data_IF_725310964887
#
_entry.id   IF_725310964887
#
_cell.length_a   1.000
_cell.length_b   1.000
_cell.length_c   1.000
_cell.angle_alpha   90.00
_cell.angle_beta   90.00
_cell.angle_gamma   90.00
#
_symmetry.space_group_name_H-M   'P 1'
#
loop_
_entity.id
_entity.type
_entity.pdbx_description
1 polymer ?
#
# COMPACT_ATOMS: atom_id res chain seq x y z
N UNK A 1 4.55 -14.19 2.02
CA UNK A 1 4.24 -15.60 2.03
C UNK A 1 4.32 -15.92 3.47
N UNK A 2 5.36 -15.39 4.17
CA UNK A 2 6.25 -16.02 5.16
C UNK A 2 5.61 -15.20 6.52
N UNK A 3 4.64 -14.11 6.37
CA UNK A 3 4.21 -13.59 7.06
C UNK A 3 2.82 -14.42 8.05
N UNK A 4 2.64 -16.52 7.84
CA UNK A 4 1.93 -17.10 8.70
C UNK A 4 2.80 -17.31 9.99
N UNK A 5 4.04 -17.39 10.19
CA UNK A 5 4.97 -18.19 10.78
C UNK A 5 4.46 -17.08 12.53
N UNK A 6 4.92 -15.80 12.54
CA UNK A 6 4.89 -14.97 13.14
C UNK A 6 3.56 -14.59 13.90
N UNK A 7 2.30 -14.67 12.73
CA UNK A 7 1.01 -14.55 13.76
C UNK A 7 0.65 -15.68 14.13
N UNK A 8 1.45 -17.18 13.94
CA UNK A 8 1.19 -18.69 14.35
C UNK A 8 1.88 -18.85 16.07
N UNK A 9 3.13 -18.25 16.13
CA UNK A 9 4.08 -17.63 17.52
C UNK A 9 3.16 -17.00 18.26
N UNK A 10 2.44 -15.89 17.97
CA UNK A 10 1.74 -14.90 18.50
C UNK A 10 0.59 -15.69 18.87
N UNK A 11 -0.25 -16.08 18.30
CA UNK A 11 -1.32 -17.36 18.75
C UNK A 11 -1.05 -18.43 19.61
N UNK A 12 -0.01 -18.98 19.03
CA UNK A 12 -0.05 -20.04 19.94
C UNK A 12 0.85 -19.73 21.83
N UNK A 13 1.25 -18.39 21.96
CA UNK A 13 1.64 -17.80 22.98
C UNK A 13 3.16 -17.60 23.06
N UNK A 14 3.90 -18.11 21.68
CA UNK A 14 5.39 -17.89 21.69
C UNK A 14 5.29 -16.23 22.39
N UNK A 15 6.31 -16.19 23.49
CA UNK A 15 6.90 -14.31 24.27
C UNK A 15 7.76 -13.55 22.84
N UNK A 16 6.71 -12.15 23.17
CA UNK A 16 6.86 -11.31 21.91
C UNK A 16 8.52 -10.95 22.43
N UNK A 17 9.42 -11.61 23.15
CA UNK A 17 10.66 -11.13 23.26
C UNK A 17 11.81 -12.31 22.19
N UNK A 18 11.19 -13.24 22.02
CA UNK A 18 11.59 -14.83 21.11
C UNK A 18 12.60 -13.67 19.91
N UNK A 19 13.63 -13.78 20.12
CA UNK A 19 14.66 -12.94 18.90
C UNK A 19 14.04 -13.33 17.68
N UNK A 20 13.74 -14.59 16.88
CA UNK A 20 13.38 -14.39 15.62
C UNK A 20 11.97 -13.06 15.81
N UNK A 21 10.69 -13.67 16.28
CA UNK A 21 9.65 -12.42 16.31
C UNK A 21 9.55 -11.42 16.41
N UNK A 22 10.66 -10.73 16.93
CA UNK A 22 11.13 -9.34 17.42
C UNK A 22 11.61 -8.92 16.50
N UNK A 23 12.31 -9.56 15.66
CA UNK A 23 13.19 -9.71 14.46
C UNK A 23 12.38 -9.49 13.12
N UNK A 24 11.51 -10.63 13.26
CA UNK A 24 10.78 -10.33 12.37
C UNK A 24 9.02 -9.18 12.46
N UNK A 25 8.93 -8.79 13.62
CA UNK A 25 8.28 -7.43 13.61
C UNK A 25 8.61 -6.04 13.44
N UNK A 26 9.91 -6.02 13.91
CA UNK A 26 11.01 -5.13 13.24
C UNK A 26 10.78 -4.58 11.67
N UNK A 27 11.22 -6.15 10.95
CA UNK A 27 11.13 -5.57 9.40
C UNK A 27 9.86 -5.53 9.22
N UNK A 28 8.83 -5.82 9.90
CA UNK A 28 7.77 -5.75 9.30
C UNK A 28 7.16 -3.80 9.71
N UNK A 29 7.48 -3.93 10.44
CA UNK A 29 7.23 -2.38 11.44
C UNK A 29 7.90 -1.06 10.47
N UNK A 30 9.33 -1.96 9.68
CA UNK A 30 10.53 -0.94 9.07
C UNK A 30 9.25 -0.88 7.54
N UNK A 31 8.96 -2.61 6.95
CA UNK A 31 8.03 -1.92 5.56
C UNK A 31 6.90 -1.25 5.93
N UNK A 32 6.31 -1.15 7.20
CA UNK A 32 4.90 0.48 6.92
C UNK A 32 5.52 1.27 7.10
N UNK A 33 6.28 1.63 8.11
CA UNK A 33 7.64 2.83 7.87
C UNK A 33 7.81 3.48 6.68
N UNK A 34 7.97 2.59 5.69
CA UNK A 34 8.14 2.72 4.13
C UNK A 34 6.99 3.52 3.61
N UNK A 35 5.77 2.81 3.74
CA UNK A 35 4.65 3.72 3.61
C UNK A 35 4.74 5.59 3.55
N UNK A 36 5.40 6.01 5.36
CA UNK A 36 4.83 6.94 5.57
C UNK A 36 6.25 7.67 5.03
N UNK A 37 7.40 7.47 4.08
CA UNK A 37 8.26 8.16 3.66
C UNK A 37 7.73 8.03 1.96
N UNK A 38 6.48 6.98 1.59
CA UNK A 38 6.02 7.33 0.50
C UNK A 38 4.51 8.63 0.87
N UNK A 39 4.24 9.08 1.50
CA UNK A 39 3.33 9.82 2.52
C UNK A 39 2.07 9.37 2.22
N UNK A 40 2.36 7.91 2.21
CA UNK A 40 0.91 7.21 2.94
C UNK A 40 0.76 7.44 4.42
N UNK A 41 0.25 8.51 4.71
CA UNK A 41 -0.42 8.86 6.09
C UNK A 41 -1.61 8.16 6.51
N UNK A 42 -1.93 7.33 7.50
CA UNK A 42 -3.09 6.99 8.13
C UNK A 42 -3.98 7.87 8.44
N UNK A 43 -5.18 8.07 8.51
CA UNK A 43 -6.18 8.99 8.71
C UNK A 43 -7.73 8.48 8.71
N UNK A 44 -7.51 8.49 10.55
CA UNK A 44 -9.20 7.89 10.68
C UNK A 44 -9.99 8.56 9.90
N UNK A 45 -11.28 8.16 9.82
CA UNK A 45 -13.02 8.43 10.02
C UNK A 45 -12.73 9.28 8.04
N UNK A 46 -11.98 8.78 6.99
CA UNK A 46 -12.05 8.73 5.76
C UNK A 46 -12.63 7.59 5.02
N UNK A 47 -13.43 7.35 3.76
CA UNK A 47 -13.75 6.18 3.37
C UNK A 47 -13.49 6.59 1.82
N UNK A 48 -13.73 5.40 1.10
CA UNK A 48 -13.79 5.38 -0.31
C UNK A 48 -15.01 5.00 -0.74
N UNK A 49 -15.82 5.65 -1.28
CA UNK A 49 -17.23 5.60 -1.41
C UNK A 49 -17.49 5.93 -3.04
N UNK A 50 -18.40 4.57 -3.50
CA UNK A 50 -18.86 4.67 -4.65
C UNK A 50 -19.52 5.95 -4.80
N UNK A 51 -19.32 6.53 -6.19
CA UNK A 51 -20.24 7.81 -6.76
C UNK A 51 -21.12 7.61 -7.50
N UNK A 52 -22.28 8.01 -7.24
CA UNK A 52 -23.51 8.08 -8.01
C UNK A 52 -24.49 8.64 -7.93
N UNK A 53 -25.55 9.36 -8.87
CA UNK A 53 -26.54 10.20 -8.69
C UNK A 53 -27.63 10.04 -7.87
N UNK A 54 -28.05 11.04 -7.42
CA UNK A 54 -29.48 11.07 -6.33
C UNK A 54 -30.99 10.39 -7.61
N UNK A 55 -31.61 9.78 -7.40
CA UNK A 55 -32.36 9.13 -8.07
C UNK A 55 -33.66 9.66 -7.67
N UNK A 56 -33.74 10.51 -6.72
CA UNK A 56 -34.75 11.02 -6.21
C UNK A 56 -35.06 12.19 -6.69
N UNK A 57 -34.10 13.19 -7.35
CA UNK A 57 -33.99 14.25 -7.42
C UNK A 57 -33.68 15.61 -6.42
N UNK A 58 -34.26 14.99 -4.85
CA UNK A 58 -34.48 15.85 -3.76
C UNK A 58 -32.97 16.75 -3.03
N UNK A 59 -31.49 16.33 -3.16
CA UNK A 59 -31.00 16.73 -3.15
C UNK A 59 -30.51 18.00 -3.66
N UNK A 60 -30.37 18.93 -2.54
CA UNK A 60 -30.07 20.20 -3.38
C UNK A 60 -28.20 20.47 -3.90
N UNK A 61 -28.12 21.43 -4.57
CA UNK A 61 -26.62 21.52 -5.16
C UNK A 61 -25.41 21.13 -4.56
N UNK A 62 -25.41 21.55 -3.25
CA UNK A 62 -24.44 21.38 -2.18
C UNK A 62 -24.98 20.47 -1.13
N UNK A 63 -25.57 19.66 -1.46
CA UNK A 63 -26.07 18.69 -0.59
C UNK A 63 -25.59 16.68 -1.20
N UNK A 64 -25.24 15.83 -0.63
CA UNK A 64 -25.08 14.56 -0.85
C UNK A 64 -25.33 13.49 -0.01
N UNK A 65 -25.81 12.26 -0.22
CA UNK A 65 -26.48 11.31 0.59
C UNK A 65 -25.17 10.25 1.01
N UNK A 66 -24.61 10.22 1.90
CA UNK A 66 -23.71 9.32 2.56
C UNK A 66 -23.68 8.16 3.08
N UNK A 67 -23.60 7.14 2.59
CA UNK A 67 -23.75 5.70 3.08
C UNK A 67 -22.81 4.79 3.71
N UNK A 68 -22.59 4.61 4.87
CA UNK A 68 -21.38 4.10 5.05
C UNK A 68 -21.49 2.58 5.61
N UNK A 69 -20.56 1.39 6.33
CA UNK A 69 -20.89 0.28 6.61
C UNK A 69 -22.17 0.61 7.72
N UNK A 70 -22.57 1.27 8.29
CA UNK A 70 -23.03 1.41 9.49
C UNK A 70 -24.50 1.88 9.57
N UNK A 71 -24.99 2.36 7.97
CA UNK A 71 -25.87 3.52 7.85
C UNK A 71 -25.32 5.00 7.13
N UNK A 72 -26.70 5.54 6.92
CA UNK A 72 -26.34 7.05 6.56
C UNK A 72 -25.90 8.00 7.30
N UNK A 73 -24.39 8.86 6.64
CA UNK A 73 -23.97 9.44 8.02
C UNK A 73 -24.80 10.95 7.46
N UNK A 74 -24.93 11.49 8.49
CA UNK A 74 -25.56 13.36 8.02
C UNK A 74 -24.22 13.60 8.66
N UNK A 75 -24.34 14.96 8.16
CA UNK A 75 -23.06 16.31 8.62
C UNK A 75 -22.13 16.75 7.27
N UNK A 76 -21.30 17.98 7.97
CA UNK A 76 -20.15 18.27 6.76
C UNK A 76 -19.64 16.89 6.78
N UNK A 77 -18.99 16.73 5.26
CA UNK A 77 -18.00 15.90 4.58
C UNK A 77 -17.53 16.37 3.80
N UNK A 78 -15.69 16.34 3.79
CA UNK A 78 -15.03 16.48 2.65
C UNK A 78 -15.48 15.38 1.95
N UNK A 79 -14.97 15.95 0.50
CA UNK A 79 -15.24 15.04 -0.75
C UNK A 79 -13.86 15.51 -1.64
N UNK A 80 -13.23 14.12 -2.48
CA UNK A 80 -12.41 14.29 -3.46
C UNK A 80 -12.04 13.58 -4.49
N UNK A 81 -11.90 13.45 -5.61
CA UNK A 81 -11.46 12.20 -6.50
C UNK A 81 -10.31 12.59 -7.02
N UNK A 82 -9.50 11.61 -6.30
CA UNK A 82 -8.13 11.32 -7.02
C UNK A 82 -7.72 10.46 -8.40
N UNK A 83 -7.16 10.88 -8.95
CA UNK A 83 -6.16 12.19 -8.78
C UNK A 83 -7.02 13.46 -9.46
N UNK A 84 -6.34 14.79 -8.61
CA UNK A 84 -7.02 16.08 -8.95
C UNK A 84 -5.60 17.06 -8.73
N UNK A 85 -5.38 18.04 -9.43
CA UNK A 85 -4.20 19.21 -9.32
C UNK A 85 -4.66 20.55 -8.54
N UNK A 86 -5.80 20.54 -9.38
CA UNK A 86 -6.64 21.95 -8.92
C UNK A 86 -6.91 22.02 -7.18
N UNK A 87 -7.00 23.38 -6.46
CA UNK A 87 -7.59 23.34 -4.96
C UNK A 87 -8.70 23.53 -5.05
N UNK A 88 -9.25 23.66 -6.37
CA UNK A 88 -10.92 23.18 -5.99
C UNK A 88 -11.70 22.11 -6.13
N UNK A 89 -10.68 20.83 -6.77
CA UNK A 89 -11.55 19.52 -6.53
C UNK A 89 -11.57 18.76 -5.26
N UNK A 90 -11.49 19.37 -3.99
CA UNK A 90 -11.50 19.07 -3.03
C UNK A 90 -12.89 19.89 -2.52
N UNK A 91 -14.35 19.40 -1.83
CA UNK A 91 -15.78 19.76 -1.71
C UNK A 91 -15.71 19.65 -0.37
N UNK A 92 -16.17 20.76 0.34
CA UNK A 92 -16.75 20.56 1.64
C UNK A 92 -18.52 20.63 1.13
N UNK A 93 -19.36 19.45 1.47
CA UNK A 93 -20.55 19.34 1.35
C UNK A 93 -21.25 18.59 2.47
N UNK A 94 -22.67 19.14 2.83
CA UNK A 94 -23.63 18.60 3.26
C UNK A 94 -24.24 17.42 3.67
N UNK A 95 -23.60 16.06 4.21
CA UNK A 95 -24.54 14.74 4.26
C UNK A 95 -25.41 14.51 4.75
N UNK A 96 -26.58 15.11 3.69
CA UNK A 96 -28.44 14.70 4.70
C UNK A 96 -28.74 13.34 3.94
N UNK A 97 -29.64 12.78 5.14
CA UNK A 97 -30.23 11.39 4.62
C UNK A 97 -32.23 11.77 4.07
N UNK A 98 -32.11 11.63 2.96
CA UNK A 98 -33.90 11.44 2.82
C UNK A 98 -33.93 9.58 2.52
N UNK A 99 -35.14 10.14 3.19
CA UNK A 99 -35.91 8.62 3.33
C UNK A 99 -36.66 7.54 2.00
N UNK A 100 -36.60 8.48 0.80
CA UNK A 100 -36.96 8.15 -0.35
C UNK A 100 -35.60 7.32 -1.52
N UNK A 101 -34.20 7.65 -0.65
CA UNK A 101 -33.47 7.37 -1.28
C UNK A 101 -33.16 5.92 -0.90
N UNK A 102 -34.15 5.30 0.12
CA UNK A 102 -33.77 4.06 0.81
C UNK A 102 -34.46 2.55 -0.49
N UNK A 103 -35.49 3.21 -0.75
CA UNK A 103 -36.29 2.75 -1.62
C UNK A 103 -35.48 2.42 -2.83
N UNK A 104 -34.52 3.02 -3.60
CA UNK A 104 -33.83 2.94 -4.32
C UNK A 104 -32.28 2.58 -4.20
N UNK A 105 -31.64 2.67 -3.11
CA UNK A 105 -30.24 1.94 -2.49
C UNK A 105 -30.62 0.79 -1.78
N UNK A 106 -31.40 0.70 -1.21
CA UNK A 106 -31.67 -1.02 -0.43
C UNK A 106 -30.67 -0.88 0.61
N UNK A 107 -30.04 -1.78 0.48
CA UNK A 107 -28.98 -2.25 1.69
C UNK A 107 -27.69 -2.29 0.86
N UNK A 108 -27.72 -1.71 -0.09
CA UNK A 108 -26.07 -0.76 -0.38
C UNK A 108 -25.21 -0.29 0.81
N UNK A 109 -23.97 -0.72 0.68
CA UNK A 109 -23.07 0.07 1.71
C UNK A 109 -21.78 0.83 0.94
N UNK A 110 -21.09 1.86 1.40
CA UNK A 110 -20.24 2.53 1.08
C UNK A 110 -20.30 3.36 -0.41
N UNK A 111 -21.64 4.33 -0.17
CA UNK A 111 -21.92 5.27 -1.38
C UNK A 111 -22.15 6.86 -0.87
N UNK A 112 -21.88 7.19 -1.99
CA UNK A 112 -22.26 8.61 -2.13
C UNK A 112 -22.97 9.28 -3.46
N UNK A 113 -23.86 9.48 -2.82
CA UNK A 113 -25.24 9.63 -3.93
C UNK A 113 -25.45 11.61 -4.06
N UNK A 114 -24.69 11.76 -5.32
CA UNK A 114 -24.84 13.31 -5.51
C UNK A 114 -26.24 13.84 -6.11
N UNK A 115 -26.07 15.31 -6.07
CA UNK A 115 -27.67 15.64 -6.33
C UNK A 115 -27.37 15.95 -8.07
N UNK A 116 -28.20 16.16 -8.71
CA UNK A 116 -28.75 16.11 -9.56
C UNK A 116 -29.58 17.19 -10.52
N UNK A 117 -28.97 18.17 -9.18
CA UNK A 117 -29.51 19.64 -9.62
C UNK A 117 -28.26 20.71 -9.48
N UNK A 118 -28.30 22.14 -9.94
CA UNK A 118 -27.12 23.03 -9.88
C UNK A 118 -26.86 23.22 -11.27
N UNK A 119 -25.65 23.91 -11.56
CA UNK A 119 -25.32 24.39 -12.82
C UNK A 119 -24.71 24.11 -13.66
N UNK A 120 -23.44 22.82 -12.78
CA UNK A 120 -22.34 21.91 -12.87
C UNK A 120 -22.53 20.97 -11.69
N UNK A 121 -22.22 19.47 -12.79
CA UNK A 121 -22.49 18.35 -11.73
C UNK A 121 -20.96 18.24 -10.34
N UNK A 122 -21.17 17.87 -9.28
CA UNK A 122 -20.04 17.83 -8.23
C UNK A 122 -19.51 17.37 -8.69
N UNK A 123 -19.29 16.12 -9.19
CA UNK A 123 -18.23 14.99 -10.33
C UNK A 123 -17.70 15.67 -10.89
N UNK A 124 -18.23 16.73 -12.10
CA UNK A 124 -17.17 17.17 -12.93
C UNK A 124 -16.30 18.65 -12.48
N UNK A 125 -16.96 18.71 -11.35
CA UNK A 125 -16.06 20.14 -10.42
C UNK A 125 -14.66 19.49 -9.69
N UNK A 126 -15.25 17.98 -9.59
CA UNK A 126 -13.70 17.48 -8.74
C UNK A 126 -13.53 16.50 -9.84
N UNK A 127 -12.14 17.19 -10.26
CA UNK A 127 -11.00 16.27 -11.14
C UNK A 127 -12.04 16.15 -12.74
N UNK A 128 -12.62 16.72 -13.11
CA UNK A 128 -13.80 15.79 -14.60
C UNK A 128 -13.89 14.30 -14.26
N UNK A 129 -14.60 13.89 -12.88
CA UNK A 129 -15.12 13.15 -12.44
C UNK A 129 -16.65 12.75 -13.15
N UNK A 130 -16.58 11.08 -12.79
CA UNK A 130 -18.42 11.13 -13.49
C UNK A 130 -18.57 10.15 -12.80
N UNK A 131 -19.80 8.85 -12.99
CA UNK A 131 -20.28 7.92 -12.18
C UNK A 131 -20.30 6.76 -13.24
N UNK A 132 -19.53 6.79 -13.88
CA UNK A 132 -19.01 5.54 -14.52
C UNK A 132 -18.24 4.15 -13.63
N UNK A 133 -18.10 4.26 -12.51
CA UNK A 133 -17.72 3.63 -11.53
C UNK A 133 -16.19 4.30 -10.47
N UNK A 134 -16.43 5.71 -10.62
CA UNK A 134 -15.49 6.50 -10.00
C UNK A 134 -15.90 6.32 -8.49
N UNK A 135 -14.41 6.50 -7.53
CA UNK A 135 -14.68 5.96 -6.13
C UNK A 135 -13.98 7.72 -5.83
N UNK A 136 -14.77 7.96 -4.86
CA UNK A 136 -14.85 9.29 -4.13
C UNK A 136 -14.00 8.76 -2.43
N UNK A 137 -12.96 10.32 -2.03
CA UNK A 137 -12.49 10.24 -0.91
C UNK A 137 -13.21 11.01 -0.32
N UNK A 138 -13.53 10.31 1.08
CA UNK A 138 -14.56 10.86 1.92
C UNK A 138 -14.52 10.81 2.92
N UNK A 139 -13.78 12.20 3.67
CA UNK A 139 -13.69 12.66 5.42
C UNK A 139 -14.83 13.24 6.37
N UNK A 140 -14.82 12.58 7.25
CA UNK A 140 -15.85 12.64 8.30
C UNK A 140 -14.94 13.77 9.31
N UNK A 141 -13.49 13.27 9.22
CA UNK A 141 -12.60 13.66 10.12
C UNK A 141 -12.93 15.29 10.86
N UNK A 142 -13.43 15.44 12.01
CA UNK A 142 -13.44 16.80 12.34
C UNK A 142 -12.38 18.13 11.76
N UNK A 143 -10.79 17.19 12.53
CA UNK A 143 -9.72 18.20 12.05
C UNK A 143 -9.69 18.51 11.16
N UNK A 144 -9.80 17.48 9.74
CA UNK A 144 -9.18 17.97 8.69
C UNK A 144 -10.62 19.15 8.22
N UNK A 145 -11.88 18.88 8.47
CA UNK A 145 -13.15 19.91 8.09
C UNK A 145 -12.98 21.69 8.88
N UNK A 146 -12.33 21.06 9.94
CA UNK A 146 -12.30 22.38 10.42
C UNK A 146 -11.00 23.13 9.92
N UNK A 147 -10.10 22.77 9.51
CA UNK A 147 -8.41 23.85 9.13
C UNK A 147 -9.17 23.98 7.14
N UNK A 148 -9.95 22.94 6.46
CA UNK A 148 -9.93 23.11 5.18
C UNK A 148 -10.71 24.47 4.91
N UNK A 149 -10.17 25.17 3.85
CA UNK A 149 -10.74 26.42 3.47
C UNK A 149 -11.14 26.08 1.65
N UNK A 150 -12.27 25.90 1.18
CA UNK A 150 -12.65 25.68 0.03
C UNK A 150 -12.20 26.78 -0.27
N UNK A 151 -11.94 25.94 -2.36
CA UNK A 151 -11.90 26.67 -3.11
C UNK A 151 -12.79 26.84 -4.28
N UNK A 152 -12.40 27.63 -5.09
CA UNK A 152 -13.61 27.66 -6.26
C UNK A 152 -13.15 26.40 -7.76
N UNK A 153 -14.13 25.59 -7.98
CA UNK A 153 -14.29 24.58 -8.17
C UNK A 153 -12.77 25.14 -9.87
N UNK A 154 -11.96 23.81 -10.81
CA UNK A 154 -11.48 24.29 -11.93
C UNK A 154 -12.53 24.82 -12.78
N UNK A 155 -11.88 25.78 -13.34
CA UNK A 155 -13.43 26.21 -14.70
C UNK A 155 -12.16 26.38 -15.96
N UNK A 156 -12.71 25.88 -17.12
CA UNK A 156 -12.02 25.78 -18.21
C UNK A 156 -11.28 27.07 -18.50
N UNK A 157 -9.89 27.38 -18.11
CA UNK A 157 -9.23 28.80 -18.77
C UNK A 157 -9.52 29.17 -19.98
N UNK A 158 -9.14 30.53 -20.50
CA UNK A 158 -8.50 31.27 -21.60
C UNK A 158 -7.27 30.25 -22.37
N UNK A 159 -6.97 29.05 -22.23
CA UNK A 159 -5.75 29.20 -22.61
C UNK A 159 -6.65 27.97 -24.14
N UNK A 160 -5.26 28.42 -24.51
CA UNK A 160 -5.74 28.26 -26.43
C UNK A 160 -6.32 26.84 -26.36
N UNK A 161 -7.87 27.10 -26.58
CA UNK A 161 -8.57 25.73 -27.17
C UNK A 161 -7.59 24.98 -28.26
N UNK A 162 -7.34 23.65 -27.47
CA UNK A 162 -6.68 22.76 -28.13
C UNK A 162 -6.95 22.55 -29.49
N UNK A 163 -5.91 22.68 -30.80
CA UNK A 163 -6.22 22.68 -32.06
C UNK A 163 -6.62 21.22 -31.88
N UNK A 164 -8.12 21.30 -32.05
CA UNK A 164 -9.01 19.97 -32.52
C UNK A 164 -8.86 19.57 -33.48
N UNK A 165 -8.25 18.48 -33.54
CA UNK A 165 -7.56 17.43 -34.81
C UNK A 165 -8.72 17.63 -35.35
N UNK A 166 -9.01 17.76 -36.96
CA UNK A 166 -10.13 17.59 -37.69
C UNK A 166 -10.99 16.66 -37.32
N UNK A 167 -12.14 16.36 -37.23
CA UNK A 167 -13.03 15.36 -36.75
C UNK A 167 -13.18 14.86 -37.95
N UNK A 168 -12.30 13.85 -38.71
CA UNK A 168 -12.52 13.32 -40.08
C UNK A 168 -14.10 12.12 -39.35
N UNK A 169 -15.10 12.33 -39.79
CA UNK A 169 -16.08 11.55 -39.69
C UNK A 169 -15.56 10.01 -40.05
N UNK A 170 -15.41 9.52 -39.67
CA UNK A 170 -14.20 7.77 -40.24
C UNK A 170 -15.72 7.03 -40.56
N UNK A 171 -16.88 7.22 -39.84
CA UNK A 171 -18.33 6.52 -41.28
C UNK A 171 -18.68 6.85 -42.25
N UNK A 172 -17.73 8.01 -43.08
CA UNK A 172 -16.96 8.30 -44.32
C UNK A 172 -16.57 7.47 -45.12
N UNK A 173 -15.94 6.26 -44.68
CA UNK A 173 -14.50 5.46 -45.39
C UNK A 173 -14.88 4.14 -45.85
N UNK A 174 -14.66 4.06 -46.98
CA UNK A 174 -14.80 2.16 -47.00
C UNK A 174 -14.12 1.32 -45.64
N UNK A 175 -14.47 0.13 -45.95
CA UNK A 175 -14.42 -0.76 -44.69
C UNK A 175 -12.99 -1.01 -44.24
N UNK A 176 -11.99 -1.53 -45.80
CA UNK A 176 -10.73 -1.46 -45.18
C UNK A 176 -9.73 -0.25 -44.79
N UNK A 177 -10.55 0.75 -45.09
CA UNK A 177 -9.77 2.01 -45.05
C UNK A 177 -10.16 2.63 -43.71
N UNK A 178 -11.27 2.01 -42.99
CA UNK A 178 -11.65 2.37 -42.01
C UNK A 178 -10.66 1.51 -40.46
N UNK A 179 -10.81 0.36 -40.53
CA UNK A 179 -9.97 -1.04 -40.53
C UNK A 179 -8.65 -0.72 -40.09
N UNK A 180 -7.67 -0.13 -41.29
CA UNK A 180 -6.58 0.34 -41.29
C UNK A 180 -6.08 1.81 -40.33
N UNK A 181 -7.50 2.40 -40.11
CA UNK A 181 -7.50 3.85 -40.07
C UNK A 181 -7.56 3.32 -38.16
N UNK A 182 -8.53 2.35 -37.77
CA UNK A 182 -8.85 2.03 -36.66
C UNK A 182 -7.44 1.48 -36.29
N UNK A 183 -6.37 0.78 -36.50
CA UNK A 183 -5.63 -0.18 -36.25
C UNK A 183 -4.44 0.87 -35.89
N UNK A 184 -4.18 1.76 -36.97
CA UNK A 184 -3.27 3.33 -36.62
C UNK A 184 -3.47 3.62 -35.55
N UNK A 185 -4.83 3.90 -35.19
CA UNK A 185 -4.83 4.84 -33.82
C UNK A 185 -4.76 4.22 -32.74
N UNK A 186 -4.40 3.00 -32.85
CA UNK A 186 -4.89 1.67 -31.88
C UNK A 186 -2.70 1.82 -31.46
N UNK A 187 -2.06 1.74 -32.70
CA UNK A 187 -1.30 1.58 -32.26
C UNK A 187 0.04 2.61 -31.76
N UNK A 188 -0.76 3.94 -32.19
CA UNK A 188 -0.41 5.34 -31.72
C UNK A 188 -0.98 5.42 -30.44
N UNK A 189 -1.91 4.98 -29.68
CA UNK A 189 -2.19 5.04 -28.83
C UNK A 189 -1.12 4.33 -27.51
N UNK A 190 -1.10 2.65 -28.27
CA UNK A 190 -0.20 2.10 -27.26
C UNK A 190 1.29 2.15 -27.25
N UNK A 191 1.97 3.34 -28.39
CA UNK A 191 3.41 3.18 -28.73
C UNK A 191 3.96 4.36 -28.66
N UNK A 192 3.42 4.82 -28.85
CA UNK A 192 3.12 6.76 -29.07
C UNK A 192 2.61 7.98 -27.69
N UNK A 193 1.96 6.94 -26.79
CA UNK A 193 1.93 7.51 -25.26
C UNK A 193 2.27 8.89 -25.42
N UNK A 194 1.70 9.97 -24.91
CA UNK A 194 1.95 11.39 -24.32
C UNK A 194 2.41 11.04 -23.11
N UNK A 195 3.06 11.67 -22.64
CA UNK A 195 3.94 11.70 -21.41
C UNK A 195 3.28 12.91 -20.43
N UNK A 196 2.33 14.15 -21.45
CA UNK A 196 1.88 15.40 -20.81
C UNK A 196 1.14 15.14 -19.19
N UNK A 197 0.34 14.35 -19.43
CA UNK A 197 -0.39 14.26 -18.30
C UNK A 197 0.99 14.18 -16.99
N UNK A 198 1.70 12.57 -16.80
CA UNK A 198 2.80 12.66 -15.93
C UNK A 198 3.29 13.63 -16.19
N UNK A 199 4.21 14.19 -16.91
CA UNK A 199 4.93 15.70 -16.74
C UNK A 199 3.88 17.20 -16.02
N UNK A 200 2.96 16.82 -16.51
CA UNK A 200 2.14 18.20 -15.92
C UNK A 200 2.26 17.86 -14.32
N UNK A 201 1.78 16.90 -13.79
CA UNK A 201 1.66 16.30 -12.55
C UNK A 201 2.90 16.50 -11.58
N UNK A 202 4.00 15.79 -12.19
CA UNK A 202 5.54 16.21 -11.53
C UNK A 202 6.03 17.50 -11.32
N UNK A 203 5.46 18.06 -12.95
CA UNK A 203 6.27 19.70 -12.31
C UNK A 203 5.57 20.55 -11.79
N UNK A 204 4.26 20.04 -11.43
CA UNK A 204 2.95 20.77 -10.71
C UNK A 204 3.59 20.86 -9.13
N UNK A 205 3.78 19.19 -9.24
CA UNK A 205 4.25 18.73 -7.40
C UNK A 205 5.44 19.65 -7.15
N UNK A 206 6.65 19.71 -8.11
CA UNK A 206 7.53 20.24 -7.64
C UNK A 206 7.78 21.94 -7.64
N UNK A 207 6.83 22.30 -8.44
CA UNK A 207 7.07 24.15 -8.61
C UNK A 207 6.07 24.44 -6.58
N UNK A 208 4.78 23.52 -6.45
CA UNK A 208 3.99 23.64 -5.32
C UNK A 208 5.00 23.73 -4.21
N UNK A 209 5.89 21.96 -4.29
CA UNK A 209 6.90 21.71 -2.86
C UNK A 209 7.58 23.20 -2.87
N UNK A 210 8.25 23.70 -3.88
CA UNK A 210 9.19 25.18 -4.10
C UNK A 210 8.09 25.90 -3.15
N UNK A 211 6.83 26.27 -3.61
CA UNK A 211 6.43 27.93 -3.48
C UNK A 211 6.02 27.56 -1.83
N UNK A 212 5.90 26.36 -1.04
CA UNK A 212 5.68 26.36 0.29
C UNK A 212 7.34 25.87 1.23
N UNK A 213 8.47 26.29 0.17
CA UNK A 213 9.72 25.95 0.87
C UNK A 213 9.87 27.32 1.27
N UNK A 214 10.64 27.47 2.46
CA UNK A 214 11.15 29.03 2.80
C UNK A 214 11.97 29.52 1.95
N UNK A 215 12.41 30.65 1.79
CA UNK A 215 13.16 31.37 1.16
C UNK A 215 12.61 32.04 -0.49
N UNK A 216 11.62 31.66 -0.66
CA UNK A 216 11.08 32.41 -1.81
C UNK A 216 10.42 33.34 -1.43
N UNK A 217 11.10 34.78 -2.81
CA UNK A 217 10.50 35.83 -2.65
C UNK A 217 9.56 35.92 -3.44
N UNK A 218 9.05 37.59 -3.26
CA UNK A 218 7.30 37.32 -3.62
C UNK A 218 7.24 37.56 -5.84
N UNK A 219 8.39 37.77 -5.59
CA UNK A 219 8.61 37.90 -7.73
C UNK A 219 8.52 36.05 -7.86
N UNK A 220 9.29 35.46 -6.77
CA UNK A 220 9.66 33.85 -7.48
C UNK A 220 8.02 33.67 -7.03
N UNK A 221 7.36 33.88 -6.00
CA UNK A 221 6.10 32.76 -5.53
C UNK A 221 5.50 33.67 -6.63
N UNK A 222 5.04 34.93 -7.38
CA UNK A 222 4.28 35.34 -8.58
C UNK A 222 4.50 34.43 -9.82
N UNK A 223 5.91 34.02 -10.26
CA UNK A 223 6.31 33.27 -11.40
C UNK A 223 5.84 31.89 -11.12
N UNK A 224 6.07 31.17 -10.32
CA UNK A 224 5.62 29.93 -9.44
C UNK A 224 4.50 29.70 -9.49
N UNK A 225 3.31 30.74 -8.94
CA UNK A 225 1.59 30.24 -9.53
C UNK A 225 1.42 30.39 -10.37
N UNK A 226 2.27 31.40 -11.31
CA UNK A 226 1.61 31.40 -12.87
C UNK A 226 2.03 30.29 -13.28
N UNK A 227 2.61 29.35 -13.33
CA UNK A 227 3.18 27.81 -13.85
C UNK A 227 2.42 27.13 -13.55
N UNK A 228 1.85 26.90 -11.89
CA UNK A 228 1.36 26.11 -11.17
C UNK A 228 0.06 26.20 -12.12
N UNK A 229 -0.70 27.40 -12.15
CA UNK A 229 -2.12 27.38 -13.01
C UNK A 229 -1.84 27.15 -14.35
N UNK A 230 -1.05 27.36 -14.69
CA UNK A 230 -0.99 26.88 -16.57
C UNK A 230 -0.16 25.34 -16.24
N UNK A 231 -0.02 24.82 -15.48
CA UNK A 231 0.42 23.22 -15.03
C UNK A 231 -0.99 22.44 -15.19
N UNK A 232 -1.75 23.20 -14.25
CA UNK A 232 -3.52 22.76 -14.02
C UNK A 232 -3.98 22.54 -15.02
N UNK A 233 -4.34 23.46 -15.88
CA UNK A 233 -4.74 23.70 -17.46
C UNK A 233 -4.51 22.45 -18.38
N UNK A 234 -3.14 22.12 -18.53
CA UNK A 234 -2.60 20.93 -18.93
C UNK A 234 -2.67 19.91 -18.55
N UNK A 235 -2.98 20.18 -17.33
CA UNK A 235 -3.39 18.23 -16.89
C UNK A 235 -4.46 18.42 -17.03
N UNK A 236 -5.72 19.13 -16.70
CA UNK A 236 -6.83 18.49 -17.31
C UNK A 236 -7.29 18.50 -19.11
N UNK A 237 -6.50 18.99 -19.47
CA UNK A 237 -6.95 19.00 -21.33
C UNK A 237 -5.77 17.56 -21.49
N UNK A 238 -4.63 17.06 -20.79
CA UNK A 238 -4.20 16.06 -21.16
C UNK A 238 -4.87 14.72 -20.38
N UNK A 239 -5.62 15.23 -19.57
CA UNK A 239 -6.60 14.08 -19.19
C UNK A 239 -7.92 13.75 -19.96
N UNK A 240 -8.53 14.22 -20.60
CA UNK A 240 -9.30 14.10 -21.35
C UNK A 240 -8.69 13.87 -23.28
N UNK A 241 -7.27 14.68 -23.39
CA UNK A 241 -7.00 14.16 -24.83
C UNK A 241 -6.92 13.52 -25.48
N UNK A 242 -7.06 11.79 -25.08
CA UNK A 242 -7.02 10.68 -25.22
C UNK A 242 -8.90 10.17 -26.08
N UNK A 243 -9.42 10.94 -25.52
CA UNK A 243 -11.27 10.83 -25.67
C UNK A 243 -11.01 11.68 -26.59
N UNK A 244 -10.48 13.25 -26.61
CA UNK A 244 -10.83 13.98 -27.96
C UNK A 244 -9.66 13.76 -28.92
N UNK A 245 -9.00 13.28 -29.35
CA UNK A 245 -8.22 12.84 -30.46
C UNK A 245 -6.84 14.42 -30.18
N UNK A 246 -6.91 14.57 -29.43
CA UNK A 246 -6.12 15.95 -29.23
C UNK A 246 -4.61 15.79 -28.42
N UNK A 247 -3.43 16.48 -29.34
CA UNK A 247 -2.34 15.95 -28.65
C UNK A 247 -1.89 17.49 -27.14
N UNK A 248 -1.90 16.94 -26.26
CA UNK A 248 -1.18 18.05 -25.58
C UNK A 248 0.37 17.79 -25.06
N UNK A 249 1.13 18.61 -24.82
CA UNK A 249 2.31 18.82 -24.91
C UNK A 249 2.93 19.54 -23.62
N UNK A 250 3.50 19.51 -22.83
CA UNK A 250 4.00 20.50 -21.54
C UNK A 250 5.60 21.16 -22.01
N UNK A 251 5.37 22.50 -22.62
CA UNK A 251 6.32 23.25 -22.47
C UNK A 251 7.56 23.02 -21.95
N UNK A 252 8.87 22.97 -22.25
CA UNK A 252 9.97 23.46 -21.73
C UNK A 252 10.36 24.21 -20.66
N UNK A 253 9.45 25.21 -20.11
CA UNK A 253 9.76 26.16 -19.52
C UNK A 253 8.97 26.09 -18.12
N UNK A 254 7.85 25.06 -18.67
CA UNK A 254 7.10 24.72 -17.52
C UNK A 254 7.40 23.45 -16.36
N UNK A 255 8.54 22.84 -17.10
CA UNK A 255 9.05 21.48 -16.58
C UNK A 255 10.58 22.11 -15.82
N UNK A 256 10.58 21.34 -14.65
CA UNK A 256 11.29 21.68 -13.55
C UNK A 256 13.13 21.11 -14.06
N UNK A 257 13.97 21.90 -13.05
CA UNK A 257 15.47 21.54 -13.64
C UNK A 257 15.76 20.75 -12.53
N UNK A 258 15.17 21.14 -11.08
CA UNK A 258 15.73 20.18 -10.01
C UNK A 258 14.33 19.46 -9.27
N UNK A 259 14.68 18.65 -8.66
CA UNK A 259 13.21 18.17 -7.52
C UNK A 259 13.33 17.80 -6.51
N UNK A 260 12.56 18.34 -5.31
CA UNK A 260 13.08 17.98 -4.42
C UNK A 260 13.26 16.99 -3.76
N UNK A 261 13.45 16.97 -2.82
CA UNK A 261 14.89 15.68 -1.84
C UNK A 261 14.52 14.26 -2.09
N UNK A 262 12.83 14.69 -1.40
CA UNK A 262 11.86 13.27 -1.56
C UNK A 262 11.46 12.30 -2.48
N UNK A 263 11.22 12.89 -3.97
CA UNK A 263 11.14 12.46 -5.37
C UNK A 263 12.28 11.82 -6.00
N UNK A 264 13.05 11.67 -4.86
CA UNK A 264 14.52 10.63 -5.24
C UNK A 264 14.94 10.96 -6.68
N UNK A 265 15.63 11.88 -7.02
CA UNK A 265 15.66 11.82 -8.05
C UNK A 265 17.36 12.72 -8.45
N UNK A 266 17.99 12.40 -9.44
CA UNK A 266 20.04 12.56 -9.08
C UNK A 266 19.85 14.18 -8.86
N UNK A 267 19.47 15.32 -9.84
CA UNK A 267 19.31 16.33 -9.43
C UNK A 267 18.55 17.28 -8.61
N UNK A 268 18.83 17.00 -7.18
CA UNK A 268 17.50 17.49 -6.13
C UNK A 268 18.10 18.69 -5.31
N UNK A 269 17.03 19.16 -4.61
CA UNK A 269 17.31 19.98 -3.91
C UNK A 269 16.50 19.41 -1.96
N UNK A 270 16.74 20.11 -1.41
CA UNK A 270 16.52 19.77 0.00
C UNK A 270 15.19 20.44 0.27
N UNK A 271 13.99 19.79 0.30
CA UNK A 271 12.49 20.81 0.73
C UNK A 271 12.33 20.71 2.13
N UNK A 272 12.23 22.03 2.03
CA UNK A 272 11.58 22.63 3.82
C UNK A 272 10.20 22.50 3.87
N UNK A 273 9.43 21.72 3.09
CA UNK A 273 7.95 22.26 2.87
C UNK A 273 7.35 20.81 3.90
N UNK A 274 6.08 20.87 3.69
CA UNK A 274 5.83 19.71 5.12
C UNK A 274 5.82 18.35 4.47
N UNK A 275 5.92 17.92 3.27
CA UNK A 275 6.25 16.92 2.37
C UNK A 275 7.83 16.86 2.55
N UNK A 276 8.85 17.56 2.27
CA UNK A 276 10.47 17.67 2.50
C UNK A 276 10.23 17.03 4.35
N UNK A 277 9.75 17.63 5.46
CA UNK A 277 9.76 17.13 6.75
C UNK A 277 9.38 16.07 7.24
N UNK A 278 8.29 15.41 6.65
CA UNK A 278 7.39 14.18 6.64
C UNK A 278 8.99 13.15 6.37
N UNK A 279 9.44 13.56 4.71
CA UNK A 279 10.24 12.40 4.57
C UNK A 279 11.70 12.34 5.38
N UNK A 280 11.86 13.35 5.88
CA UNK A 280 13.30 13.53 6.57
C UNK A 280 13.07 12.75 7.72
N UNK A 281 11.64 12.85 9.13
CA UNK A 281 11.43 12.57 10.09
C UNK A 281 11.29 10.37 9.61
N UNK A 282 10.49 10.69 8.33
CA UNK A 282 10.31 9.28 7.87
C UNK A 282 11.90 8.36 7.84
N UNK A 283 12.45 8.73 7.03
CA UNK A 283 13.92 8.53 6.83
C UNK A 283 14.96 8.28 8.19
N UNK A 284 14.98 9.42 8.69
CA UNK A 284 15.34 9.40 10.25
C UNK A 284 14.97 8.31 11.31
N UNK A 285 13.60 7.64 11.52
CA UNK A 285 12.87 6.85 11.82
C UNK A 285 13.58 5.55 11.48
N UNK A 286 13.65 5.23 9.98
CA UNK A 286 14.07 3.94 9.18
C UNK A 286 15.87 3.79 9.56
N UNK A 287 16.70 4.75 10.02
CA UNK A 287 17.90 4.83 10.11
C UNK A 287 18.51 4.52 11.16
N UNK A 288 17.47 4.34 12.23
CA UNK A 288 17.63 4.03 13.76
C UNK A 288 18.02 2.76 13.54
N UNK A 289 19.14 2.21 13.90
CA UNK A 289 18.63 0.72 14.41
C UNK A 289 18.21 0.20 15.43
N UNK A 290 17.35 -0.88 14.81
CA UNK A 290 16.97 -1.88 15.98
C UNK A 290 18.04 -2.24 16.92
N UNK A 291 17.90 -1.69 18.21
CA UNK A 291 19.29 -2.79 18.85
C UNK A 291 19.12 -4.24 18.97
N UNK A 292 20.64 -4.63 19.31
CA UNK A 292 20.85 -6.19 19.09
C UNK A 292 19.71 -6.73 19.61
N UNK A 293 18.88 -7.39 19.29
CA UNK A 293 17.71 -8.32 20.05
C UNK A 293 18.96 -9.12 20.93
N UNK A 294 18.75 -9.65 22.40
CA UNK A 294 19.20 -10.31 22.89
C UNK A 294 18.50 -11.69 22.72
N UNK A 295 19.56 -12.89 22.42
CA UNK A 295 18.80 -13.63 22.27
C UNK A 295 18.91 -15.13 23.30
N UNK A 296 17.59 -14.73 23.92
CA UNK A 296 17.69 -16.04 25.20
C UNK A 296 16.86 -17.08 24.45
N UNK A 297 16.94 -18.66 24.66
CA UNK A 297 16.32 -19.33 24.93
C UNK A 297 15.22 -19.87 25.91
N UNK A 298 13.84 -20.56 24.95
CA UNK A 298 13.00 -20.69 25.96
C UNK A 298 12.83 -21.91 26.22
N UNK A 299 13.08 -21.74 27.87
CA UNK A 299 12.99 -23.29 28.61
C UNK A 299 12.25 -24.57 28.47
N UNK A 300 11.08 -23.91 27.85
CA UNK A 300 10.28 -25.07 27.34
C UNK A 300 10.11 -25.92 26.02
N UNK A 301 11.85 -25.05 25.26
CA UNK A 301 12.31 -26.32 24.55
C UNK A 301 13.50 -26.30 24.74
N UNK A 302 14.05 -26.34 25.77
CA UNK A 302 15.66 -26.63 25.99
C UNK A 302 15.25 -27.83 26.95
N UNK A 303 13.70 -27.02 28.18
CA UNK A 303 13.60 -28.77 28.98
C UNK A 303 13.35 -29.78 28.15
N UNK A 304 12.55 -29.59 27.21
CA UNK A 304 11.69 -30.67 26.76
C UNK A 304 12.90 -31.85 25.59
N UNK A 305 13.80 -30.57 24.53
CA UNK A 305 15.53 -31.45 24.37
C UNK A 305 16.25 -32.17 25.16
N UNK A 306 16.41 -31.70 26.52
CA UNK A 306 17.09 -32.34 27.99
C UNK A 306 16.82 -33.44 28.28
N UNK A 307 14.85 -33.24 27.81
CA UNK A 307 13.84 -34.93 28.62
C UNK A 307 14.36 -35.88 27.65
N UNK A 308 14.54 -35.82 25.86
CA UNK A 308 14.81 -36.59 24.81
C UNK A 308 16.24 -37.25 25.57
N UNK A 309 17.22 -37.10 25.92
CA UNK A 309 18.56 -37.27 26.84
C UNK A 309 19.00 -36.95 25.22
N UNK A 310 18.92 -35.69 24.39
CA UNK A 310 19.66 -35.21 22.90
C UNK A 310 19.96 -36.37 22.77
N UNK A 311 18.96 -37.60 21.99
CA UNK A 311 19.02 -38.19 21.39
C UNK A 311 19.20 -37.69 19.55
N UNK A 312 18.54 -36.78 19.47
CA UNK A 312 18.75 -36.19 17.89
C UNK A 312 19.62 -35.06 17.68
N UNK A 313 20.62 -34.68 19.20
CA UNK A 313 21.58 -33.93 18.67
C UNK A 313 22.40 -34.18 17.77
N UNK A 314 23.35 -34.70 17.70
CA UNK A 314 24.37 -35.33 16.62
C UNK A 314 23.98 -34.94 15.53
N UNK A 315 22.87 -35.50 15.41
CA UNK A 315 21.89 -35.59 13.53
C UNK A 315 21.47 -34.26 13.59
N UNK A 316 21.19 -33.49 14.07
CA UNK A 316 20.69 -32.37 13.57
C UNK A 316 21.65 -31.19 13.53
N UNK A 317 22.41 -31.73 14.32
CA UNK A 317 24.00 -31.11 14.06
C UNK A 317 24.68 -30.63 13.05
N UNK A 318 24.57 -31.62 12.74
CA UNK A 318 25.21 -32.24 11.10
C UNK A 318 24.01 -31.48 10.34
N UNK A 319 22.88 -31.30 10.13
CA UNK A 319 22.16 -31.35 8.78
C UNK A 319 21.80 -29.81 9.30
N UNK A 320 22.25 -28.89 10.42
CA UNK A 320 22.18 -27.89 10.33
C UNK A 320 23.55 -27.08 9.86
N UNK A 321 24.97 -28.00 9.72
CA UNK A 321 26.29 -27.25 9.09
C UNK A 321 25.73 -27.90 7.72
N UNK A 322 25.15 -28.68 7.45
CA UNK A 322 25.07 -28.87 5.91
C UNK A 322 23.67 -27.67 5.56
N UNK A 323 23.18 -27.35 6.15
CA UNK A 323 22.15 -25.90 5.60
C UNK A 323 23.05 -24.93 5.65
N UNK A 324 23.97 -24.69 6.54
CA UNK A 324 24.97 -23.30 6.56
C UNK A 324 25.75 -23.47 5.10
N UNK A 325 26.38 -24.33 4.87
CA UNK A 325 27.11 -24.55 3.49
C UNK A 325 26.27 -24.65 2.44
N UNK A 326 25.30 -24.95 2.48
CA UNK A 326 23.81 -25.23 1.11
C UNK A 326 23.49 -23.73 1.02
N UNK A 327 23.42 -22.91 2.28
CA UNK A 327 22.72 -21.25 1.96
C UNK A 327 23.86 -20.42 2.18
N UNK A 328 24.82 -20.92 2.48
CA UNK A 328 26.10 -19.65 2.26
C UNK A 328 25.69 -19.02 1.07
N UNK A 329 26.38 -20.23 -0.08
CA UNK A 329 26.17 -19.20 -1.60
C UNK A 329 25.08 -18.25 -2.36
N UNK A 330 23.70 -19.05 -1.22
CA UNK A 330 22.25 -18.17 -1.60
C UNK A 330 22.27 -16.60 -1.37
N UNK A 331 23.31 -16.49 -0.25
CA UNK A 331 22.91 -15.11 0.09
C UNK A 331 23.80 -13.66 -0.68
N UNK A 332 24.65 -14.25 -1.68
CA UNK A 332 25.15 -13.05 -2.09
C UNK A 332 24.72 -13.25 -4.10
N UNK A 333 23.66 -14.07 -4.41
CA UNK A 333 23.08 -13.88 -5.22
C UNK A 333 22.70 -12.66 -5.19
N UNK A 334 22.50 -11.86 -6.78
CA UNK A 334 22.07 -10.40 -6.56
C UNK A 334 20.29 -10.68 -7.77
N UNK A 335 20.37 -11.61 -7.90
CA UNK A 335 18.69 -12.01 -7.91
C UNK A 335 18.02 -12.43 -7.22
N UNK A 336 16.82 -11.61 -6.30
CA UNK A 336 16.29 -11.80 -5.34
C UNK A 336 15.30 -12.88 -5.30
N UNK A 337 14.70 -12.87 -6.77
CA UNK A 337 12.99 -14.04 -6.09
C UNK A 337 13.52 -15.09 -6.63
N UNK A 338 14.93 -15.37 -7.63
CA UNK A 338 15.23 -17.06 -7.64
C UNK A 338 16.02 -17.07 -6.32
N UNK A 339 16.67 -16.43 -5.53
CA UNK A 339 17.05 -16.74 -4.25
C UNK A 339 16.08 -17.07 -3.23
N UNK A 340 14.81 -15.94 -3.24
CA UNK A 340 14.02 -16.48 -2.37
C UNK A 340 13.46 -17.84 -2.81
N UNK A 341 13.32 -18.47 -4.41
CA UNK A 341 12.82 -19.67 -4.40
C UNK A 341 13.84 -20.86 -4.09
N UNK A 342 15.34 -20.40 -4.06
CA UNK A 342 15.68 -21.84 -3.90
C UNK A 342 15.74 -21.50 -2.23
N UNK A 343 16.03 -20.80 -1.59
CA UNK A 343 15.35 -20.62 0.09
C UNK A 343 14.24 -21.88 0.21
N UNK A 344 13.16 -21.68 -0.69
CA UNK A 344 12.06 -22.68 -0.09
C UNK A 344 12.30 -23.76 -0.52
N UNK A 345 13.40 -24.35 -2.00
CA UNK A 345 13.22 -25.50 -2.13
C UNK A 345 14.14 -25.87 -0.76
N UNK A 346 15.28 -25.30 -0.08
CA UNK A 346 16.12 -25.69 0.89
C UNK A 346 15.69 -25.77 2.02
N UNK A 347 14.46 -25.04 2.53
CA UNK A 347 13.72 -25.10 3.39
C UNK A 347 12.74 -26.76 3.72
N UNK A 348 11.82 -26.82 2.20
CA UNK A 348 11.63 -28.12 1.73
C UNK A 348 12.05 -29.29 2.15
N UNK A 349 13.63 -29.04 1.81
CA UNK A 349 13.79 -30.44 1.88
C UNK A 349 14.52 -31.02 3.59
N UNK A 350 14.58 -29.59 4.34
CA UNK A 350 14.84 -30.25 5.79
C UNK A 350 13.29 -30.22 6.51
N UNK A 351 12.21 -29.61 6.10
CA UNK A 351 10.99 -30.14 6.20
C UNK A 351 10.46 -31.53 5.93
N UNK A 352 11.10 -32.08 4.86
CA UNK A 352 10.87 -33.51 4.70
C UNK A 352 12.02 -34.41 5.61
N UNK A 353 12.85 -33.71 5.80
CA UNK A 353 13.88 -34.50 6.70
C UNK A 353 13.18 -34.72 8.56
N UNK A 354 12.28 -33.49 8.48
CA UNK A 354 11.60 -33.66 9.99
C UNK A 354 10.31 -34.31 10.19
N UNK A 355 9.44 -34.14 9.09
CA UNK A 355 8.28 -34.16 9.30
C UNK A 355 7.77 -35.95 8.21
N UNK A 356 8.82 -35.84 7.00
CA UNK A 356 8.37 -37.20 6.42
C UNK A 356 7.24 -36.59 5.56
N UNK A 357 6.98 -35.47 5.59
CA UNK A 357 5.86 -34.99 4.65
C UNK A 357 6.45 -33.63 4.00
N UNK A 358 5.47 -32.85 3.53
CA UNK A 358 5.78 -31.67 2.98
C UNK A 358 5.90 -30.51 3.79
N UNK A 359 4.84 -31.16 4.49
CA UNK A 359 4.34 -30.04 6.14
C UNK A 359 3.85 -30.75 7.36
N UNK A 360 4.07 -30.11 8.27
CA UNK A 360 4.11 -30.82 9.91
C UNK A 360 2.05 -31.66 9.75
N UNK A 361 1.29 -30.58 9.03
CA UNK A 361 0.20 -31.29 9.27
C UNK A 361 -0.56 -32.60 8.31
N UNK A 362 0.53 -32.85 7.53
CA UNK A 362 0.90 -34.31 6.92
C UNK A 362 1.79 -35.38 7.14
N UNK A 363 1.94 -35.30 8.48
CA UNK A 363 3.23 -35.61 8.82
C UNK A 363 2.49 -37.38 9.41
N UNK A 364 3.26 -38.60 9.14
CA UNK A 364 2.37 -39.78 9.95
C UNK A 364 3.62 -40.62 10.72
N UNK A 365 4.47 -39.17 11.06
CA UNK A 365 5.70 -39.51 11.79
C UNK A 365 4.87 -39.26 13.59
N UNK A 366 5.31 -40.62 14.37
CA UNK A 366 5.03 -39.68 15.97
C UNK A 366 5.29 -38.66 16.50
N UNK A 367 4.06 -38.32 17.09
CA UNK A 367 4.15 -36.46 17.27
C UNK A 367 5.34 -36.06 18.16
N UNK A 368 5.20 -36.88 19.56
CA UNK A 368 6.29 -37.06 20.43
C UNK A 368 7.80 -36.66 19.82
N UNK A 369 8.41 -37.90 18.53
CA UNK A 369 9.14 -37.57 18.33
C UNK A 369 9.81 -36.51 17.60
N UNK A 370 8.78 -36.35 16.44
CA UNK A 370 8.97 -35.16 16.05
C UNK A 370 8.84 -33.61 16.91
N UNK A 371 7.90 -33.85 18.23
CA UNK A 371 8.55 -32.46 18.98
C UNK A 371 10.19 -32.25 19.39
N UNK A 372 10.43 -33.68 19.97
CA UNK A 372 11.53 -34.06 20.26
C UNK A 372 12.76 -33.26 19.49
N UNK A 373 12.93 -33.80 18.07
CA UNK A 373 13.41 -33.52 17.27
C UNK A 373 13.52 -31.80 16.76
N UNK A 374 12.18 -31.70 16.79
CA UNK A 374 11.71 -29.90 16.75
C UNK A 374 12.29 -28.67 18.07
N UNK A 375 12.46 -29.32 19.07
CA UNK A 375 12.76 -28.69 19.78
C UNK A 375 14.45 -28.74 20.04
N UNK A 376 15.28 -29.93 19.82
CA UNK A 376 16.46 -30.16 19.47
C UNK A 376 17.05 -29.11 18.18
N UNK A 377 16.57 -29.21 16.91
CA UNK A 377 16.47 -28.25 16.22
C UNK A 377 16.83 -26.14 17.05
N UNK A 378 15.58 -26.09 17.90
CA UNK A 378 15.18 -25.06 18.66
C UNK A 378 16.77 -24.80 19.10
N UNK A 379 16.93 -25.45 20.23
CA UNK A 379 17.81 -25.38 20.80
C UNK A 379 19.81 -25.62 20.12
N UNK A 380 19.82 -26.28 19.35
CA UNK A 380 21.20 -26.10 18.45
C UNK A 380 21.64 -24.82 17.77
N UNK A 381 20.26 -23.98 17.01
CA UNK A 381 20.29 -23.33 16.18
C UNK A 381 20.42 -21.76 17.04
N UNK A 382 19.98 -21.85 18.30
CA UNK A 382 19.43 -20.77 19.11
C UNK A 382 20.76 -20.51 20.10
N UNK A 383 21.16 -21.31 20.28
CA UNK A 383 22.90 -20.92 21.21
C UNK A 383 23.76 -20.46 19.74
N UNK A 384 23.95 -21.44 18.90
CA UNK A 384 24.41 -20.97 18.01
C UNK A 384 24.20 -19.56 17.19
N UNK A 385 22.73 -19.10 17.18
CA UNK A 385 22.54 -17.80 16.97
C UNK A 385 22.70 -16.22 17.88
N UNK A 386 22.91 -17.48 19.17
CA UNK A 386 23.26 -15.77 20.80
C UNK A 386 24.54 -15.84 20.93
N UNK A 387 25.42 -17.40 20.73
CA UNK A 387 26.73 -17.62 20.59
C UNK A 387 27.89 -16.01 19.29
N UNK A 388 27.00 -15.98 18.08
CA UNK A 388 27.29 -15.64 16.87
C UNK A 388 26.39 -13.69 17.02
N UNK A 389 26.08 -13.45 18.09
CA UNK A 389 24.57 -12.55 18.17
C UNK A 389 23.79 -12.25 16.44
N UNK A 390 23.44 -13.38 16.29
CA UNK A 390 22.67 -12.98 14.83
C UNK A 390 21.30 -13.84 14.89
N UNK A 391 20.18 -13.18 14.71
CA UNK A 391 18.86 -13.34 15.16
C UNK A 391 18.23 -14.03 13.61
N UNK A 392 18.86 -13.21 12.48
CA UNK A 392 18.72 -13.91 11.25
C UNK A 392 19.01 -15.62 11.22
N UNK A 393 20.10 -15.94 12.09
CA UNK A 393 20.03 -17.60 12.01
C UNK A 393 18.74 -18.48 12.28
N UNK A 394 17.85 -17.61 13.22
CA UNK A 394 16.53 -18.37 14.09
C UNK A 394 16.04 -18.38 13.24
N UNK A 395 15.79 -18.09 11.62
CA UNK A 395 15.09 -18.11 10.75
C UNK A 395 14.89 -19.69 10.18
N UNK A 396 16.16 -20.56 9.91
CA UNK A 396 15.98 -22.28 9.89
C UNK A 396 14.81 -22.68 11.06
N UNK A 397 15.13 -22.19 12.38
CA UNK A 397 14.30 -23.24 12.95
C UNK A 397 12.55 -23.38 12.52
N UNK A 398 12.15 -21.65 12.62
CA UNK A 398 10.73 -21.11 11.83
C UNK A 398 10.25 -21.25 10.84
N UNK A 399 11.11 -21.61 9.85
CA UNK A 399 11.07 -21.88 8.37
C UNK A 399 10.55 -23.63 8.64
N UNK A 400 11.38 -23.94 9.13
CA UNK A 400 11.36 -25.73 9.53
C UNK A 400 10.73 -26.42 10.32
N UNK A 401 11.34 -26.23 11.44
CA UNK A 401 10.31 -26.54 12.97
C UNK A 401 8.84 -25.84 13.20
N UNK A 402 9.10 -24.42 12.90
CA UNK A 402 8.19 -23.49 13.63
C UNK A 402 6.88 -24.09 13.83
N UNK A 403 5.65 -25.02 12.46
CA UNK A 403 4.88 -25.35 12.75
C UNK A 403 5.18 -26.34 13.98
N UNK A 404 5.62 -27.44 14.88
CA UNK A 404 5.70 -28.28 15.63
C UNK A 404 5.99 -27.38 16.89
N UNK A 405 6.71 -26.56 16.95
CA UNK A 405 7.22 -25.99 18.14
C UNK A 405 5.94 -25.14 18.30
N UNK A 406 5.20 -24.47 17.45
CA UNK A 406 3.93 -23.45 17.79
C UNK A 406 2.83 -24.61 18.65
N UNK A 407 2.74 -26.03 18.13
CA UNK A 407 2.18 -26.78 18.40
C UNK A 407 2.35 -27.48 19.46
N UNK A 408 3.67 -27.74 19.67
CA UNK A 408 3.89 -28.05 20.93
C UNK A 408 3.69 -27.15 22.26
N UNK A 409 4.33 -26.07 22.15
CA UNK A 409 4.42 -25.00 23.24
C UNK A 409 2.49 -24.57 23.61
N UNK A 410 1.75 -24.77 23.01
CA UNK A 410 0.08 -24.33 22.69
C UNK A 410 -0.38 -25.97 23.85
N UNK A 411 0.65 -26.83 23.53
CA UNK A 411 0.13 -28.26 24.44
C UNK A 411 0.46 -27.97 25.95
N UNK A 412 2.05 -27.11 26.08
CA UNK A 412 2.42 -27.46 27.45
C UNK A 412 1.72 -26.10 28.04
N UNK A 413 1.38 -25.33 27.37
CA UNK A 413 0.53 -24.02 28.22
C UNK A 413 -0.95 -24.27 28.88
N UNK A 414 -0.92 -25.49 29.93
CA UNK A 414 -2.40 -25.03 30.58
C UNK A 414 -2.76 -23.68 30.67
N UNK A 415 -3.37 -23.55 29.67
CA UNK A 415 -4.38 -22.02 30.17
C UNK A 415 -5.17 -21.91 28.54
N UNK A 416 -6.26 -20.69 28.63
CA UNK A 416 -7.06 -20.49 27.40
C UNK A 416 -6.37 -20.00 26.45
N UNK A 417 -6.00 -21.32 25.53
CA UNK A 417 -5.78 -20.53 24.20
C UNK A 417 -6.29 -21.36 23.35
N UNK A 418 -6.96 -20.71 21.81
CA UNK A 418 -7.28 -21.38 21.18
C UNK A 418 -6.38 -21.28 19.44
N UNK A 419 -6.21 -22.72 19.18
CA UNK A 419 -5.60 -23.12 17.94
C UNK A 419 -6.23 -22.78 16.75
N UNK A 420 -6.07 -21.57 16.13
CA UNK A 420 -7.28 -20.94 15.29
C UNK A 420 -6.38 -21.10 13.66
N UNK A 421 -7.51 -21.70 12.75
CA UNK A 421 -6.97 -22.26 11.46
C UNK A 421 -6.60 -21.21 10.95
N UNK A 422 -5.49 -21.66 10.07
CA UNK A 422 -4.97 -20.37 9.52
C UNK A 422 -5.25 -19.11 8.35
N UNK A 423 -6.50 -20.07 7.55
CA UNK A 423 -8.03 -19.21 7.19
C UNK A 423 -8.55 -18.30 8.16
N UNK A 424 -8.80 -18.39 8.96
CA UNK A 424 -9.30 -17.53 10.44
C UNK A 424 -8.48 -16.40 10.67
N UNK A 425 -6.84 -17.12 10.87
CA UNK A 425 -6.29 -15.56 11.23
C UNK A 425 -5.89 -15.37 10.16
N UNK A 426 -6.01 -15.57 8.87
CA UNK A 426 -5.90 -14.28 7.78
C UNK A 426 -6.73 -13.56 7.99
N UNK A 427 -7.90 -14.00 8.15
CA UNK A 427 -9.30 -13.21 7.96
C UNK A 427 -9.30 -12.08 8.94
N UNK A 428 -8.78 -12.17 9.81
CA UNK A 428 -8.16 -11.61 11.02
C UNK A 428 -7.50 -10.40 10.92
N UNK A 429 -6.44 -10.60 10.12
CA UNK A 429 -5.47 -9.74 9.90
C UNK A 429 -5.82 -8.85 8.77
N UNK A 430 -6.76 -9.12 7.91
CA UNK A 430 -7.18 -8.21 6.38
C UNK A 430 -8.24 -7.28 7.12
N UNK A 431 -8.57 -7.17 7.87
CA UNK A 431 -9.92 -6.75 8.34
C UNK A 431 -9.51 -5.11 8.63
N UNK A 432 -8.01 -4.96 8.95
CA UNK A 432 -7.37 -3.43 8.89
C UNK A 432 -7.23 -2.38 7.80
N UNK A 433 -7.16 -3.59 6.16
CA UNK A 433 -6.41 -3.03 5.21
C UNK A 433 -7.46 -3.00 3.88
N UNK A 434 -8.59 -2.79 4.42
CA UNK A 434 -9.73 -2.23 2.82
C UNK A 434 -10.36 -0.62 3.73
#
# INVERSE_FOLDING_TARGET
MEDSISARMILSGIPLEDAYLQSRLAIMAQQERKGIKQGKLPISDCFYLMGTTDPTGKLKANEVCVILENGPYCGNVLVYKHPGLHFGDIHVLTSRYIKDIQDAVGYSRYAILFPTSGPRSLADEMANSDFDGDMYWVSINEQLLKQFKPSKPWEWGQVNKPVQAEKKCLLDLDEPLLERSLFHEFLKARFARSNALGTAADSWLVYMDRLLTDGVDEDESNVLEKKIKKLVDLYYLALDAPKAGTKINVPAELTPKKYPHYMDRKESYHSTSILGKIYDEAEKKQSEKVEPVEILLDPCFTERAASSGYKYLNLWAGRYQEYLSESGPLIDNQDKEETDLKFKELYQKYKYMLYDAAEFEQTQRNLDEVFDEACTIYQIVYEKAARFKKAGRCGFVWNVAGRALCRFYALEAKGDKVLVPLTVARNLTKKRRR
#
